data_IF_494619091852
#
_entry.id   IF_494619091852
#
_cell.length_a   1.000
_cell.length_b   1.000
_cell.length_c   1.000
_cell.angle_alpha   90.00
_cell.angle_beta   90.00
_cell.angle_gamma   90.00
#
_symmetry.space_group_name_H-M   'P 1'
#
loop_
_entity.id
_entity.type
_entity.pdbx_description
1 polymer ?
#
# COMPACT_ATOMS: atom_id res chain seq x y z
N UNK A 1 26.07 -18.79 15.78
CA UNK A 1 25.05 -17.84 16.42
C UNK A 1 24.09 -17.87 15.18
N UNK A 2 22.97 -18.08 15.09
CA UNK A 2 22.39 -17.60 14.07
C UNK A 2 22.03 -16.08 14.24
N UNK A 3 22.50 -15.09 13.23
CA UNK A 3 22.39 -13.60 12.75
C UNK A 3 20.81 -13.75 12.78
N UNK A 4 20.17 -12.84 14.44
CA UNK A 4 19.14 -12.69 14.25
C UNK A 4 18.46 -11.87 13.55
N UNK A 5 17.76 -11.84 12.28
CA UNK A 5 17.52 -10.98 11.43
C UNK A 5 16.41 -10.01 12.13
N UNK A 6 16.57 -8.66 11.93
CA UNK A 6 16.18 -7.31 12.38
C UNK A 6 15.51 -6.76 11.28
N UNK A 7 13.95 -6.27 11.42
CA UNK A 7 13.40 -5.05 10.43
C UNK A 7 12.76 -3.75 10.92
N UNK A 8 13.21 -2.99 10.45
CA UNK A 8 12.29 -1.69 10.94
C UNK A 8 11.39 -1.13 10.15
N UNK A 9 10.28 -1.22 10.87
CA UNK A 9 8.43 -0.73 10.13
C UNK A 9 8.40 0.44 10.83
N UNK A 10 8.35 1.84 9.62
CA UNK A 10 7.45 3.12 9.99
C UNK A 10 6.54 2.75 9.37
N UNK A 11 5.61 3.06 9.83
CA UNK A 11 3.69 2.70 10.37
C UNK A 11 3.18 1.31 10.08
N UNK A 12 3.80 0.76 11.32
CA UNK A 12 3.44 -0.61 11.78
C UNK A 12 1.63 -0.35 12.31
N UNK A 13 1.73 0.29 12.81
CA UNK A 13 -0.33 0.60 13.23
C UNK A 13 -1.40 0.47 11.86
N UNK A 14 -0.57 0.85 10.51
CA UNK A 14 -1.18 0.75 9.59
C UNK A 14 -1.41 -0.26 8.81
N UNK A 15 -2.57 -0.47 7.86
CA UNK A 15 -2.98 -1.80 7.39
C UNK A 15 -1.87 -2.49 6.35
N UNK A 16 -1.02 -2.07 5.69
CA UNK A 16 0.10 -2.45 5.02
C UNK A 16 1.72 -2.60 5.69
N UNK A 17 2.01 -1.72 6.44
CA UNK A 17 3.57 -1.82 7.90
C UNK A 17 2.30 -2.49 8.66
N UNK A 18 1.73 -2.66 9.31
CA UNK A 18 1.05 -3.65 9.81
C UNK A 18 1.05 -5.18 9.48
N UNK A 19 0.24 -5.51 8.58
CA UNK A 19 0.60 -6.73 7.90
C UNK A 19 2.04 -7.54 7.51
N UNK A 20 2.76 -6.48 6.99
CA UNK A 20 4.08 -6.94 6.70
C UNK A 20 5.05 -7.25 8.23
N UNK A 21 4.99 -6.11 9.00
CA UNK A 21 5.47 -6.45 10.57
C UNK A 21 5.22 -8.18 10.94
N UNK A 22 3.81 -8.57 11.08
CA UNK A 22 3.19 -9.37 10.93
C UNK A 22 3.72 -10.63 10.69
N UNK A 23 3.71 -10.90 9.33
CA UNK A 23 4.49 -11.63 8.36
C UNK A 23 5.63 -12.00 8.66
N UNK A 24 6.68 -10.63 8.91
CA UNK A 24 7.85 -10.65 9.26
C UNK A 24 8.17 -11.77 10.68
N UNK A 25 7.25 -11.00 11.80
CA UNK A 25 7.47 -11.84 13.15
C UNK A 25 7.25 -12.87 12.83
N UNK A 26 5.74 -13.99 12.25
CA UNK A 26 5.90 -14.91 12.21
C UNK A 26 6.87 -15.84 11.32
N UNK A 27 7.79 -15.61 10.49
CA UNK A 27 8.91 -15.99 10.20
C UNK A 27 10.32 -15.70 11.23
N UNK A 28 10.19 -15.75 12.23
CA UNK A 28 11.16 -15.80 13.19
C UNK A 28 12.09 -14.06 13.17
N UNK A 29 11.97 -13.18 12.41
CA UNK A 29 12.45 -12.03 12.10
C UNK A 29 12.13 -10.64 13.66
N UNK A 30 12.97 -10.02 13.99
CA UNK A 30 13.20 -9.30 14.83
C UNK A 30 12.21 -7.88 14.20
N UNK A 31 10.84 -7.81 14.80
CA UNK A 31 10.54 -6.65 14.04
C UNK A 31 10.49 -5.18 15.05
N UNK A 32 11.07 -4.47 14.92
CA UNK A 32 11.19 -2.65 15.60
C UNK A 32 9.79 -2.17 14.67
N UNK A 33 9.39 -1.53 15.47
CA UNK A 33 8.52 -0.72 15.30
C UNK A 33 8.57 1.17 15.65
N UNK A 34 8.58 1.82 14.71
CA UNK A 34 8.43 3.11 15.41
C UNK A 34 7.34 3.53 15.49
N UNK A 35 7.26 4.46 16.58
CA UNK A 35 5.37 5.33 17.14
C UNK A 35 6.10 6.43 17.77
N UNK A 36 5.13 7.45 17.39
CA UNK A 36 5.50 8.57 18.19
C UNK A 36 5.13 8.30 20.04
N UNK A 37 4.27 7.94 20.08
CA UNK A 37 3.82 7.31 21.33
C UNK A 37 3.25 5.96 21.54
N UNK A 38 4.05 4.93 21.30
CA UNK A 38 4.08 3.65 21.67
C UNK A 38 3.22 3.30 23.08
N UNK A 39 3.19 3.83 24.11
CA UNK A 39 2.62 3.64 25.07
C UNK A 39 1.14 4.12 25.61
N UNK A 40 0.34 4.78 24.03
CA UNK A 40 -0.88 5.51 23.89
C UNK A 40 -1.32 4.13 23.13
N UNK A 41 -0.63 3.17 22.71
CA UNK A 41 -1.47 1.82 21.59
C UNK A 41 -1.93 1.11 22.41
N UNK A 42 -3.62 1.03 22.63
CA UNK A 42 -4.41 -0.07 22.81
C UNK A 42 -4.59 -1.55 22.40
N UNK A 43 -4.26 -1.51 20.78
CA UNK A 43 -3.57 -2.87 20.47
C UNK A 43 -2.59 -2.98 20.06
N UNK A 44 -1.50 -2.91 20.97
CA UNK A 44 0.01 -3.51 20.28
C UNK A 44 0.41 -4.68 20.53
N UNK A 45 0.82 -5.08 18.92
CA UNK A 45 1.19 -6.34 19.27
C UNK A 45 2.45 -6.66 20.04
N UNK A 46 2.34 -7.35 20.92
CA UNK A 46 3.88 -7.42 21.81
C UNK A 46 4.74 -8.79 21.17
N UNK A 47 4.71 -8.95 19.82
CA UNK A 47 5.74 -9.75 19.17
C UNK A 47 6.96 -8.55 18.62
N UNK A 48 6.48 -7.26 18.39
CA UNK A 48 7.32 -6.25 18.10
C UNK A 48 8.22 -5.21 19.15
N UNK A 49 8.85 -5.14 18.89
CA UNK A 49 9.58 -4.05 19.97
C UNK A 49 9.42 -2.77 19.23
N UNK A 50 8.53 -1.99 20.29
CA UNK A 50 8.13 -0.69 19.85
C UNK A 50 9.10 0.54 20.51
N UNK A 51 9.74 1.28 19.41
CA UNK A 51 10.54 1.68 19.75
C UNK A 51 10.05 3.51 19.66
N UNK A 52 10.27 4.38 20.89
CA UNK A 52 10.10 5.50 20.60
C UNK A 52 10.65 6.57 19.95
N UNK A 53 9.72 7.03 18.55
CA UNK A 53 10.54 8.11 17.61
C UNK A 53 9.58 8.52 16.78
N UNK A 54 10.01 9.35 16.02
CA UNK A 54 9.04 10.19 14.84
C UNK A 54 9.84 10.14 13.65
N UNK A 55 9.09 9.68 12.55
CA UNK A 55 9.35 9.47 10.77
C UNK A 55 10.01 10.76 10.17
N UNK A 56 9.44 11.87 10.88
CA UNK A 56 9.81 13.23 10.60
C UNK A 56 10.95 13.87 11.41
N UNK A 57 12.14 12.81 12.28
CA UNK A 57 13.17 13.38 12.98
C UNK A 57 14.28 12.44 12.38
N UNK A 58 15.10 13.22 11.74
CA UNK A 58 16.09 12.14 10.74
C UNK A 58 16.71 11.35 12.03
N UNK A 59 17.34 11.86 13.44
CA UNK A 59 17.95 10.88 14.37
C UNK A 59 17.33 9.97 15.33
N UNK A 60 16.10 9.76 15.02
CA UNK A 60 15.35 8.85 15.49
C UNK A 60 15.04 7.34 14.47
N UNK A 61 15.11 7.91 13.21
CA UNK A 61 14.90 6.65 12.40
C UNK A 61 16.20 6.79 12.05
N UNK A 62 17.43 7.22 12.17
CA UNK A 62 18.51 6.29 11.95
C UNK A 62 19.39 5.64 13.85
N UNK A 63 18.34 5.91 14.72
CA UNK A 63 18.86 5.16 15.56
C UNK A 63 18.45 3.90 15.60
N UNK A 64 17.07 4.05 15.60
CA UNK A 64 15.77 2.71 15.26
C UNK A 64 16.26 1.74 14.10
N UNK A 65 17.15 2.15 13.24
CA UNK A 65 17.52 1.41 12.07
C UNK A 65 19.18 0.61 12.58
N UNK A 66 19.17 0.82 13.19
CA UNK A 66 20.85 0.30 13.50
C UNK A 66 20.76 -1.11 13.75
N UNK A 67 22.04 -1.91 13.02
CA UNK A 67 21.66 -3.63 12.60
C UNK A 67 19.99 -3.79 12.23
N UNK A 68 19.59 -3.07 11.47
CA UNK A 68 18.22 -4.03 10.56
C UNK A 68 19.00 -4.11 9.25
N UNK A 69 18.72 -4.94 9.08
CA UNK A 69 18.64 -5.93 7.58
C UNK A 69 17.53 -4.79 6.27
N UNK A 70 16.61 -4.39 6.76
CA UNK A 70 15.68 -4.01 5.97
C UNK A 70 14.71 -2.90 6.67
N UNK A 71 14.26 -1.31 5.88
CA UNK A 71 13.41 -0.68 6.63
C UNK A 71 12.55 -0.65 5.56
N UNK A 72 11.21 -0.99 6.48
CA UNK A 72 9.98 -0.90 5.58
C UNK A 72 9.54 0.56 6.09
N UNK A 73 9.10 1.39 4.80
CA UNK A 73 8.63 2.37 4.50
C UNK A 73 7.08 2.91 4.22
N UNK A 74 6.47 2.49 5.37
CA UNK A 74 4.78 2.76 5.05
C UNK A 74 4.12 3.24 5.91
N UNK A 75 4.88 4.36 6.19
CA UNK A 75 4.63 6.01 6.85
C UNK A 75 3.15 6.64 5.59
N UNK A 76 2.36 7.25 5.87
CA UNK A 76 1.27 7.86 4.85
C UNK A 76 0.74 8.90 5.81
N UNK A 77 0.49 10.13 5.89
CA UNK A 77 0.11 11.23 6.46
C UNK A 77 -1.17 10.57 6.76
N UNK A 78 -2.45 10.85 7.67
CA UNK A 78 -3.23 10.56 7.96
C UNK A 78 -4.31 12.01 7.12
N UNK A 79 -5.44 11.15 6.27
CA UNK A 79 -6.42 12.35 5.90
C UNK A 79 -6.02 12.52 4.80
N UNK A 80 -4.66 12.82 4.21
CA UNK A 80 -3.86 13.15 3.22
C UNK A 80 -3.47 14.72 3.38
N UNK A 81 -3.38 14.87 4.60
CA UNK A 81 -3.09 16.45 5.04
C UNK A 81 -1.71 16.39 5.17
N UNK A 82 -1.53 17.79 4.42
CA UNK A 82 0.52 17.80 4.39
C UNK A 82 1.14 17.05 3.74
N UNK A 83 0.01 16.66 2.51
CA UNK A 83 1.33 15.55 2.36
C UNK A 83 2.99 15.93 1.59
N UNK A 84 2.57 16.99 0.92
CA UNK A 84 3.71 17.86 -0.02
C UNK A 84 4.70 17.83 1.20
N UNK A 85 4.35 17.85 2.24
CA UNK A 85 5.51 18.78 3.49
C UNK A 85 6.05 17.35 4.27
N UNK A 86 5.48 16.25 3.98
CA UNK A 86 5.34 15.47 5.50
C UNK A 86 6.33 13.93 4.34
N UNK A 87 5.68 13.71 3.03
CA UNK A 87 5.63 12.70 2.21
C UNK A 87 7.72 12.43 2.19
N UNK A 88 8.28 13.59 1.56
CA UNK A 88 9.70 13.77 0.98
C UNK A 88 10.25 13.99 1.84
N UNK A 89 10.28 14.48 3.21
CA UNK A 89 11.17 14.89 4.52
C UNK A 89 10.96 13.05 5.19
N UNK A 90 9.79 12.43 5.38
CA UNK A 90 9.92 11.06 5.93
C UNK A 90 10.97 10.38 4.81
N UNK A 91 10.64 10.35 3.96
CA UNK A 91 11.35 8.77 2.96
C UNK A 91 13.41 9.80 2.78
N UNK A 92 13.40 11.29 3.11
CA UNK A 92 14.64 11.53 3.05
C UNK A 92 15.47 10.79 4.29
N UNK A 93 14.41 10.83 5.67
CA UNK A 93 15.07 10.32 6.72
C UNK A 93 15.40 8.71 6.39
N UNK A 94 14.54 8.22 5.77
CA UNK A 94 14.86 6.45 5.43
C UNK A 94 15.75 6.41 4.57
N UNK A 95 16.10 6.85 3.53
CA UNK A 95 17.07 7.35 3.11
C UNK A 95 18.59 7.25 3.85
N UNK A 96 18.24 8.56 4.82
CA UNK A 96 19.84 8.76 5.54
C UNK A 96 20.27 7.62 6.49
N UNK A 97 19.20 6.92 7.20
CA UNK A 97 18.99 5.97 7.85
C UNK A 97 19.80 4.95 6.91
N UNK A 98 18.78 4.15 6.13
CA UNK A 98 19.55 2.92 5.22
C UNK A 98 21.12 2.99 4.86
N UNK A 99 21.41 4.54 4.61
CA UNK A 99 22.65 5.01 4.27
C UNK A 99 23.88 4.46 5.01
N UNK A 100 23.18 4.87 6.54
CA UNK A 100 23.97 4.71 7.78
C UNK A 100 23.95 3.44 8.08
N UNK A 101 23.17 2.46 8.10
CA UNK A 101 22.88 1.07 8.95
C UNK A 101 23.33 -0.09 7.47
N UNK A 102 23.27 0.38 6.05
CA UNK A 102 23.60 -0.40 5.37
C UNK A 102 21.96 -1.46 4.56
N UNK A 103 20.75 -0.72 5.21
CA UNK A 103 19.37 -1.84 5.09
C UNK A 103 18.80 -1.08 3.81
N UNK A 104 18.35 -2.37 3.72
CA UNK A 104 17.26 -1.92 2.36
C UNK A 104 16.43 -1.20 2.64
N UNK A 105 15.63 -0.61 2.09
CA UNK A 105 14.58 0.01 1.92
C UNK A 105 12.99 -0.36 1.37
N UNK A 106 12.49 -0.80 2.30
CA UNK A 106 11.02 -1.33 1.37
C UNK A 106 10.03 -0.20 0.82
N UNK A 107 9.67 -0.10 0.27
CA UNK A 107 8.28 1.15 -0.17
C UNK A 107 7.02 0.28 -1.00
N UNK A 108 5.97 0.64 -0.30
CA UNK A 108 4.71 -0.26 -1.08
C UNK A 108 4.42 1.40 -1.90
N UNK A 109 4.35 0.68 -3.36
CA UNK A 109 4.56 1.45 -4.17
C UNK A 109 2.81 1.99 -4.47
N UNK A 110 2.47 2.43 -5.60
CA UNK A 110 1.29 2.94 -5.93
C UNK A 110 0.99 2.99 -8.00
N UNK A 111 0.21 3.23 -7.92
CA UNK A 111 -0.48 3.06 -9.79
C UNK A 111 -0.42 4.93 -9.83
N UNK A 112 -0.23 5.64 -8.59
CA UNK A 112 -0.60 7.19 -8.92
C UNK A 112 0.43 7.50 -9.73
N UNK A 113 1.79 7.17 -9.87
CA UNK A 113 2.78 7.27 -10.28
C UNK A 113 2.56 7.89 -12.09
N UNK A 114 1.54 7.18 -12.48
CA UNK A 114 1.80 6.90 -13.52
C UNK A 114 0.66 7.86 -14.51
N UNK A 115 0.95 8.49 -15.77
CA UNK A 115 -0.34 8.97 -16.79
C UNK A 115 -0.37 8.14 -17.77
N UNK A 116 -1.57 9.37 -18.67
CA UNK A 116 -2.46 8.09 -20.14
C UNK A 116 -1.33 7.90 -20.81
N UNK A 117 -0.07 8.38 -20.72
CA UNK A 117 1.14 7.70 -21.81
C UNK A 117 1.90 6.54 -21.64
N UNK A 118 1.34 6.14 -20.28
CA UNK A 118 1.34 4.56 -20.19
C UNK A 118 0.21 3.61 -19.86
N UNK A 119 -0.61 4.16 -20.08
CA UNK A 119 -1.73 3.41 -19.91
C UNK A 119 -2.27 2.92 -21.33
N UNK A 120 -3.04 1.70 -21.25
CA UNK A 120 -4.20 1.08 -20.05
C UNK A 120 -2.62 -0.13 -19.51
N UNK A 121 -1.67 -0.67 -19.58
CA UNK A 121 -0.78 -1.73 -19.64
C UNK A 121 0.04 -1.19 -18.65
N UNK A 122 0.97 -1.04 -17.52
CA UNK A 122 1.74 -0.22 -16.68
C UNK A 122 2.88 -1.53 -16.75
N UNK A 123 3.56 -0.93 -17.08
CA UNK A 123 5.21 -2.09 -17.00
C UNK A 123 6.28 -1.27 -16.27
N UNK A 124 7.40 -2.01 -15.36
CA UNK A 124 8.08 -1.27 -14.57
C UNK A 124 9.15 -0.04 -15.15
N UNK A 125 9.36 -0.57 -16.37
CA UNK A 125 9.63 0.81 -17.31
C UNK A 125 8.88 1.79 -18.43
N UNK A 126 7.78 1.93 -17.79
CA UNK A 126 6.31 2.37 -18.12
C UNK A 126 6.99 4.57 -17.56
N UNK A 127 6.79 5.49 -18.49
CA UNK A 127 7.54 6.70 -17.73
C UNK A 127 6.19 6.55 -16.57
N UNK A 128 7.21 7.61 -15.47
CA UNK A 128 6.03 8.12 -14.43
C UNK A 128 5.58 9.71 -14.56
N UNK A 129 4.78 9.82 -15.50
CA UNK A 129 4.04 11.00 -15.39
C UNK A 129 2.86 11.00 -14.87
N UNK A 130 2.41 11.43 -13.81
CA UNK A 130 1.27 12.12 -13.24
C UNK A 130 0.41 12.61 -13.22
N UNK A 131 -0.34 12.38 -13.51
CA UNK A 131 -1.86 13.58 -13.59
C UNK A 131 -2.26 14.60 -12.30
N UNK A 132 -1.60 13.75 -11.52
CA UNK A 132 -2.06 13.97 -10.01
C UNK A 132 -1.46 14.95 -8.73
N UNK A 133 -1.42 15.63 -8.46
CA UNK A 133 0.08 16.53 -7.33
C UNK A 133 0.28 14.64 -6.42
N UNK A 134 -0.69 14.20 -5.89
CA UNK A 134 -0.34 13.23 -5.31
C UNK A 134 0.55 12.22 -6.02
N UNK A 135 0.12 12.07 -7.40
CA UNK A 135 1.24 11.30 -8.35
C UNK A 135 2.51 11.80 -8.53
N UNK A 136 2.67 12.64 -8.66
CA UNK A 136 3.96 13.76 -8.46
C UNK A 136 4.22 13.54 -7.39
N UNK A 137 4.13 13.43 -6.22
CA UNK A 137 4.81 13.11 -4.81
C UNK A 137 5.41 11.49 -4.80
N UNK A 138 4.81 10.95 -5.39
CA UNK A 138 5.14 9.42 -5.31
C UNK A 138 5.68 9.17 -6.08
N UNK A 139 6.04 9.95 -7.74
CA UNK A 139 7.43 9.67 -8.82
C UNK A 139 8.22 10.36 -8.01
N UNK A 140 8.31 11.33 -7.52
CA UNK A 140 9.14 12.11 -6.81
C UNK A 140 9.85 11.41 -5.55
N UNK A 141 9.50 10.65 -4.99
CA UNK A 141 9.85 9.51 -3.72
C UNK A 141 10.69 8.73 -4.29
N UNK A 142 9.96 7.77 -5.30
CA UNK A 142 11.04 6.94 -6.01
C UNK A 142 12.08 7.68 -6.83
N UNK A 143 11.92 8.54 -7.63
CA UNK A 143 12.96 9.34 -8.45
C UNK A 143 13.84 9.28 -7.09
N UNK A 144 13.89 9.60 -5.85
CA UNK A 144 15.06 9.91 -4.78
C UNK A 144 15.29 8.62 -3.99
N UNK A 145 14.77 7.40 -4.16
CA UNK A 145 15.44 6.26 -3.93
C UNK A 145 15.66 5.33 -5.24
N UNK A 146 15.80 6.01 -6.47
CA UNK A 146 16.49 5.77 -7.70
C UNK A 146 17.72 6.44 -7.65
N UNK A 147 17.72 7.80 -7.04
CA UNK A 147 19.01 8.54 -6.90
C UNK A 147 19.80 7.77 -5.90
N UNK A 148 19.32 8.04 -4.99
CA UNK A 148 20.16 7.21 -3.45
C UNK A 148 21.13 5.67 -3.95
N UNK A 149 20.40 5.27 -5.36
CA UNK A 149 21.26 4.08 -5.70
C UNK A 149 22.77 4.46 -6.09
N UNK A 150 22.73 5.22 -6.52
CA UNK A 150 24.19 5.60 -6.89
C UNK A 150 25.22 6.02 -5.82
N UNK A 151 24.77 6.09 -4.71
CA UNK A 151 25.23 6.30 -3.71
C UNK A 151 25.50 4.94 -2.47
N UNK A 152 25.15 3.73 -3.26
CA UNK A 152 24.76 2.74 -2.51
C UNK A 152 23.69 2.37 -1.46
N UNK A 153 22.59 2.87 -1.60
CA UNK A 153 21.45 2.96 -0.85
C UNK A 153 20.44 2.23 -1.49
N UNK A 154 20.26 1.36 -0.98
CA UNK A 154 19.20 -0.12 -1.67
C UNK A 154 18.23 0.09 -1.56
N UNK A 155 17.20 -0.29 -2.53
CA UNK A 155 15.65 -0.20 -2.37
C UNK A 155 15.04 -0.88 -2.96
N UNK A 156 13.78 -1.64 -2.97
CA UNK A 156 12.62 -2.24 -3.08
C UNK A 156 11.43 -1.62 -3.31
N UNK A 157 10.77 -1.04 -4.67
CA UNK A 157 9.50 -0.76 -4.29
C UNK A 157 8.33 -1.77 -5.41
N UNK A 158 7.24 -2.12 -3.93
CA UNK A 158 5.97 -3.11 -5.23
C UNK A 158 5.09 -1.95 -5.08
N UNK A 159 5.12 -2.16 -6.49
CA UNK A 159 3.71 -1.07 -6.78
C UNK A 159 2.09 -2.27 -6.87
N UNK A 160 1.20 -1.44 -6.74
CA UNK A 160 0.09 -2.50 -6.43
C UNK A 160 -1.08 -1.74 -6.90
N UNK A 161 -2.33 -2.15 -7.23
CA UNK A 161 -3.33 -1.62 -7.11
C UNK A 161 -3.98 -0.93 -5.85
N UNK A 162 -5.58 -0.90 -6.10
CA UNK A 162 -5.99 0.08 -5.12
C UNK A 162 -6.18 -1.11 -4.07
N UNK A 163 -6.02 -0.72 -2.39
CA UNK A 163 -5.79 -1.80 -1.22
C UNK A 163 -7.11 -2.26 -0.98
N UNK A 164 -7.65 -3.62 -0.42
CA UNK A 164 -8.59 -4.10 0.26
C UNK A 164 -7.79 -5.11 1.21
N UNK A 165 -8.63 -5.42 2.26
CA UNK A 165 -8.24 -6.61 3.20
C UNK A 165 -8.27 -6.09 4.84
N UNK A 166 -7.47 -6.81 5.66
CA UNK A 166 -7.76 -7.05 6.80
C UNK A 166 -6.80 -5.66 7.57
N UNK A 167 -7.25 -4.28 7.91
CA UNK A 167 -6.56 -3.82 8.21
C UNK A 167 -6.64 -2.36 7.56
N UNK A 168 -6.69 -2.76 5.91
CA UNK A 168 -7.46 -1.35 5.25
C UNK A 168 -8.52 -0.27 5.71
N UNK A 169 -8.61 -0.19 6.69
CA UNK A 169 -9.34 1.05 7.18
C UNK A 169 -9.73 2.21 6.63
N UNK A 170 -8.33 2.96 6.56
CA UNK A 170 -8.61 4.33 6.74
C UNK A 170 -8.90 4.81 5.24
N UNK A 171 -8.39 4.70 4.12
CA UNK A 171 -8.20 5.15 3.08
C UNK A 171 -8.17 4.26 1.64
N UNK A 172 -9.43 3.69 1.68
CA UNK A 172 -9.61 2.00 1.48
C UNK A 172 -10.57 2.86 0.54
N UNK A 173 -11.01 2.38 -1.19
CA UNK A 173 -12.15 2.82 -1.99
C UNK A 173 -12.94 1.09 -1.72
N UNK A 174 -12.88 0.16 -0.97
CA UNK A 174 -13.42 -0.76 -0.89
C UNK A 174 -14.08 -0.33 0.53
N UNK A 175 -13.62 0.27 1.78
CA UNK A 175 -14.38 0.63 2.91
C UNK A 175 -14.85 1.81 2.89
N UNK A 176 -14.67 2.78 1.50
CA UNK A 176 -15.40 4.26 1.46
C UNK A 176 -16.54 4.15 0.60
N UNK A 177 -16.48 2.91 -0.19
CA UNK A 177 -17.11 3.19 -1.43
C UNK A 177 -18.31 1.85 -1.31
N UNK A 178 -17.30 0.50 -1.24
CA UNK A 178 -18.28 -0.48 -1.62
C UNK A 178 -19.15 -0.52 0.01
N UNK A 179 -18.37 -0.98 1.36
CA UNK A 179 -19.04 -1.01 1.93
C UNK A 179 -18.55 -0.12 3.55
N UNK A 180 -19.43 0.09 4.51
CA UNK A 180 -19.21 0.71 5.69
C UNK A 180 -19.10 0.04 6.89
N UNK A 181 -17.79 0.06 7.08
CA UNK A 181 -17.30 -1.00 8.67
C UNK A 181 -17.76 -0.64 9.78
N UNK A 182 -18.32 -1.63 10.11
CA UNK A 182 -19.10 -1.77 11.26
C UNK A 182 -20.50 -1.94 11.24
N UNK A 183 -20.71 -1.96 10.03
CA UNK A 183 -22.34 -2.49 9.65
C UNK A 183 -22.56 -3.47 8.65
N UNK A 184 -23.77 -4.05 8.63
CA UNK A 184 -24.04 -5.26 7.58
C UNK A 184 -23.88 -4.25 6.40
N UNK A 185 -23.75 -5.06 5.00
CA UNK A 185 -23.78 -4.75 4.16
C UNK A 185 -25.26 -4.52 3.05
N UNK A 186 -25.71 -3.63 2.89
CA UNK A 186 -27.21 -3.46 2.66
C UNK A 186 -26.79 -2.60 1.16
N UNK A 187 -26.41 -1.75 0.23
CA UNK A 187 -26.67 -1.00 -0.21
C UNK A 187 -24.23 -0.71 -0.55
N UNK A 188 -24.35 -1.34 -1.68
CA UNK A 188 -22.68 -0.83 -2.51
C UNK A 188 -22.65 0.63 -3.30
N UNK A 189 -21.95 1.46 -2.96
CA UNK A 189 -21.82 2.20 -4.06
C UNK A 189 -20.12 2.17 -4.87
N UNK A 190 -20.59 2.22 -6.24
CA UNK A 190 -19.39 1.32 -6.69
C UNK A 190 -18.42 3.04 -7.55
N UNK A 191 -17.47 3.06 -7.10
CA UNK A 191 -16.97 4.50 -8.10
C UNK A 191 -16.76 3.88 -9.76
N UNK A 192 -16.66 3.38 -10.03
CA UNK A 192 -16.57 2.63 -11.70
C UNK A 192 -17.54 3.00 -12.64
N UNK A 193 -17.59 2.81 -13.72
CA UNK A 193 -18.39 2.19 -14.81
C UNK A 193 -18.35 0.80 -15.22
N UNK A 194 -19.87 0.31 -14.98
CA UNK A 194 -19.42 -1.42 -16.14
C UNK A 194 -19.16 -1.04 -16.53
N UNK A 195 -18.11 -2.50 -17.19
CA UNK A 195 -17.30 -2.56 -18.26
C UNK A 195 -15.85 -1.70 -18.36
N UNK A 196 -15.96 -1.20 -17.02
CA UNK A 196 -14.34 -0.62 -16.98
C UNK A 196 -13.46 -1.65 -15.95
N UNK A 197 -12.49 -2.22 -16.24
CA UNK A 197 -11.75 -2.54 -15.82
C UNK A 197 -11.13 -1.94 -14.16
N UNK A 198 -10.90 -2.86 -13.17
CA UNK A 198 -10.22 -1.99 -11.83
C UNK A 198 -9.30 -2.74 -11.40
N UNK A 199 -8.07 -2.43 -10.97
CA UNK A 199 -7.22 -3.53 -10.50
C UNK A 199 -6.88 -2.93 -8.86
N UNK A 200 -7.07 -3.89 -8.12
CA UNK A 200 -7.42 -4.53 -6.61
C UNK A 200 -6.58 -5.02 -6.01
N UNK A 201 -5.46 -4.77 -5.32
CA UNK A 201 -4.86 -5.54 -4.11
C UNK A 201 -5.02 -6.01 -2.78
N UNK A 202 -4.93 -7.10 -2.74
CA UNK A 202 -5.39 -7.39 -1.19
C UNK A 202 -3.79 -7.66 -0.36
N UNK A 203 -4.74 -6.63 0.94
CA UNK A 203 -2.71 -6.47 1.41
C UNK A 203 -2.12 -7.47 2.08
N UNK A 204 -2.78 -8.85 2.46
CA UNK A 204 -2.18 -10.14 2.71
C UNK A 204 -1.20 -10.57 1.90
N UNK A 205 -1.33 -10.52 0.62
CA UNK A 205 -0.71 -10.84 -0.52
C UNK A 205 0.19 -9.67 -0.85
N UNK A 206 0.32 -8.35 -0.79
CA UNK A 206 1.30 -7.56 -0.90
C UNK A 206 2.23 -7.89 -0.16
N UNK A 207 2.20 -7.65 1.30
CA UNK A 207 2.50 -7.83 2.47
C UNK A 207 3.30 -9.42 1.92
N UNK A 208 3.21 -10.67 1.31
CA UNK A 208 4.14 -11.65 1.34
C UNK A 208 4.97 -11.76 0.14
N UNK A 209 4.37 -10.65 -0.41
CA UNK A 209 5.38 -10.32 -1.96
C UNK A 209 6.31 -9.82 -1.46
N UNK A 210 5.96 -8.47 -0.57
CA UNK A 210 7.46 -7.86 0.13
C UNK A 210 8.04 -8.73 0.91
N UNK A 211 7.96 -9.65 1.60
CA UNK A 211 8.50 -10.34 2.65
C UNK A 211 9.37 -11.18 2.01
N UNK A 212 8.63 -12.46 0.92
CA UNK A 212 9.39 -13.30 -0.23
C UNK A 212 10.67 -12.65 -1.06
N UNK A 213 10.50 -11.08 -1.50
CA UNK A 213 11.36 -10.56 -1.88
C UNK A 213 12.70 -10.21 -1.41
N UNK A 214 12.86 -9.73 -0.02
CA UNK A 214 12.82 -9.40 1.11
C UNK A 214 14.09 -10.95 1.32
N UNK A 215 13.52 -11.85 1.43
CA UNK A 215 14.08 -13.00 1.75
C UNK A 215 14.87 -13.45 0.78
N UNK A 216 15.15 -12.93 -0.44
CA UNK A 216 15.75 -13.15 -1.97
C UNK A 216 16.89 -11.87 -2.14
N UNK A 217 17.37 -11.27 -0.53
CA UNK A 217 17.85 -9.99 -0.56
C UNK A 217 18.85 -9.85 -1.81
N UNK A 218 19.82 -10.94 -1.97
CA UNK A 218 21.13 -10.89 -2.56
C UNK A 218 20.75 -10.84 -4.04
N UNK A 219 19.43 -11.49 -4.66
CA UNK A 219 19.36 -11.82 -6.11
C UNK A 219 18.96 -10.18 -6.29
N UNK A 220 18.48 -9.47 -5.57
CA UNK A 220 17.96 -7.90 -5.67
C UNK A 220 19.18 -6.81 -6.65
N UNK A 221 18.20 -6.38 -7.68
CA UNK A 221 19.18 -5.09 -8.06
C UNK A 221 19.59 -3.51 -6.89
N UNK A 222 20.25 -3.16 -6.84
CA UNK A 222 20.54 -2.20 -5.47
C UNK A 222 19.15 -1.21 -6.13
N UNK A 223 18.65 -1.11 -6.84
CA UNK A 223 17.15 -0.56 -7.30
C UNK A 223 16.46 -1.11 -7.86
N UNK A 224 15.36 -2.13 -7.03
CA UNK A 224 14.69 -3.29 -7.09
C UNK A 224 13.05 -2.38 -7.73
N UNK A 225 12.44 -2.73 -8.81
CA UNK A 225 10.75 -1.95 -8.75
C UNK A 225 9.96 -3.37 -9.16
N UNK A 226 8.89 -4.21 -9.11
CA UNK A 226 8.27 -5.21 -9.20
C UNK A 226 6.84 -4.28 -9.04
N UNK A 227 6.02 -5.40 -10.27
CA UNK A 227 4.37 -4.82 -10.18
C UNK A 227 3.77 -5.74 -9.46
N UNK A 228 2.60 -5.43 -9.34
CA UNK A 228 1.37 -6.83 -9.15
C UNK A 228 0.54 -6.78 -9.80
N UNK A 229 0.07 -7.69 -10.27
CA UNK A 229 -1.44 -7.99 -10.88
C UNK A 229 -2.50 -8.05 -10.29
N UNK A 230 -2.28 -8.87 -9.02
CA UNK A 230 -3.25 -8.99 -7.70
C UNK A 230 -4.57 -9.28 -8.64
N UNK A 231 -5.31 -8.43 -8.02
CA UNK A 231 -6.71 -8.93 -8.31
C UNK A 231 -7.14 -8.37 -9.69
N UNK A 232 -7.11 -8.48 -10.93
CA UNK A 232 -8.03 -7.68 -11.95
C UNK A 232 -9.40 -7.98 -11.98
N UNK A 233 -10.41 -6.74 -11.75
CA UNK A 233 -11.34 -6.71 -12.20
C UNK A 233 -12.27 -6.18 -13.15
N UNK A 234 -12.10 -7.13 -14.83
CA UNK A 234 -11.95 -7.01 -16.07
C UNK A 234 -13.38 -5.72 -16.47
N UNK A 235 -14.56 -5.96 -15.33
CA UNK A 235 -15.52 -4.83 -16.04
C UNK A 235 -15.97 -4.18 -14.84
N UNK A 236 -15.50 -4.40 -13.54
CA UNK A 236 -16.41 -4.43 -12.22
C UNK A 236 -17.42 -4.91 -11.29
N UNK A 237 -17.53 -6.49 -11.85
CA UNK A 237 -18.64 -6.97 -11.22
C UNK A 237 -18.31 -8.07 -10.58
N UNK A 238 -16.69 -8.20 -10.71
CA UNK A 238 -15.82 -9.52 -10.08
C UNK A 238 -15.91 -9.21 -7.95
N UNK A 239 -15.53 -8.02 -8.16
CA UNK A 239 -15.70 -7.35 -6.89
C UNK A 239 -16.97 -7.72 -5.81
N UNK A 240 -18.17 -6.81 -6.79
CA UNK A 240 -19.79 -6.64 -6.47
C UNK A 240 -20.08 -7.95 -6.27
N UNK A 241 -19.73 -8.89 -7.29
CA UNK A 241 -19.95 -10.30 -7.00
C UNK A 241 -19.45 -10.99 -5.54
N UNK A 242 -18.51 -10.81 -5.27
CA UNK A 242 -17.47 -11.70 -4.30
C UNK A 242 -18.16 -11.11 -2.94
N UNK A 243 -18.46 -9.64 -2.91
CA UNK A 243 -18.93 -9.21 -2.00
C UNK A 243 -20.30 -10.04 -1.55
N UNK A 244 -21.89 -9.66 -2.79
CA UNK A 244 -22.78 -10.25 -2.66
C UNK A 244 -22.35 -11.55 -2.08
N UNK A 245 -21.74 -12.52 -2.69
CA UNK A 245 -21.95 -13.83 -2.38
C UNK A 245 -21.29 -14.07 -0.66
N UNK A 246 -20.23 -13.29 -0.37
CA UNK A 246 -19.84 -13.51 1.70
C UNK A 246 -20.74 -13.13 2.16
N UNK A 247 -21.87 -12.25 1.67
CA UNK A 247 -22.82 -11.51 2.66
C UNK A 247 -24.16 -12.45 2.48
N UNK A 248 -23.88 -13.45 1.84
CA UNK A 248 -25.31 -14.39 1.02
C UNK A 248 -26.50 -13.57 0.57
N UNK A 249 -26.03 -12.25 -0.09
CA UNK A 249 -27.58 -11.54 0.10
C UNK A 249 -27.34 -11.42 -2.02
N UNK A 250 -27.91 -11.75 -2.80
CA UNK A 250 -27.36 -11.43 -4.12
C UNK A 250 -28.34 -10.34 -4.52
N UNK A 251 -29.56 -10.09 -3.87
CA UNK A 251 -29.90 -8.55 -3.88
C UNK A 251 -29.64 -7.57 -3.29
N UNK A 252 -28.22 -7.62 -2.69
CA UNK A 252 -27.61 -5.86 -1.98
C UNK A 252 -27.58 -4.88 -3.29
N UNK A 253 -28.23 -3.97 -3.36
CA UNK A 253 -28.34 -3.07 -4.56
C UNK A 253 -26.91 -2.39 -4.73
N UNK A 254 -26.80 -2.26 -5.92
CA UNK A 254 -25.36 -1.39 -6.49
C UNK A 254 -26.02 -0.27 -7.05
N UNK A 255 -25.27 0.96 -6.53
CA UNK A 255 -25.43 2.45 -6.77
C UNK A 255 -24.29 3.02 -7.28
N UNK A 256 -24.32 3.58 -8.44
CA UNK A 256 -23.24 4.48 -8.99
C UNK A 256 -22.64 5.42 -7.87
N UNK A 257 -21.45 5.75 -8.02
CA UNK A 257 -20.81 6.69 -6.69
C UNK A 257 -21.09 7.93 -6.99
N UNK A 258 -21.38 9.02 -6.18
CA UNK A 258 -22.19 10.08 -6.42
C UNK A 258 -21.03 11.05 -6.63
N UNK A 259 -20.06 10.89 -8.01
CA UNK A 259 -19.04 12.19 -8.79
C UNK A 259 -19.47 13.29 -8.23
N UNK A 260 -20.78 13.62 -8.42
CA UNK A 260 -21.29 15.27 -8.72
C UNK A 260 -21.04 15.66 -7.58
N UNK A 261 -21.17 15.44 -6.27
CA UNK A 261 -20.79 15.77 -4.77
C UNK A 261 -19.45 16.37 -4.78
N UNK A 262 -18.90 15.58 -5.40
CA UNK A 262 -16.93 16.05 -5.03
C UNK A 262 -16.66 17.33 -5.76
N UNK A 263 -17.10 18.09 -6.64
CA UNK A 263 -16.87 19.17 -7.05
C UNK A 263 -17.41 20.15 -6.21
N UNK A 264 -18.61 20.25 -5.25
CA UNK A 264 -19.16 21.00 -4.56
C UNK A 264 -18.36 20.98 -3.20
N UNK A 265 -18.00 19.52 -2.20
CA UNK A 265 -17.68 19.56 -1.66
C UNK A 265 -16.01 20.14 -1.60
N UNK A 266 -15.25 19.75 -2.79
CA UNK A 266 -13.56 19.61 -2.68
C UNK A 266 -13.24 21.45 -2.15
N UNK A 267 -13.57 22.65 -2.19
CA UNK A 267 -12.86 23.61 -1.55
C UNK A 267 -13.21 23.28 0.05
N UNK A 268 -14.09 22.78 0.51
CA UNK A 268 -14.13 22.50 2.02
C UNK A 268 -13.36 21.52 2.73
N UNK A 269 -13.22 20.59 1.80
CA UNK A 269 -12.23 19.29 2.45
C UNK A 269 -11.47 18.91 1.56
N UNK A 270 -10.13 18.69 1.70
CA UNK A 270 -8.54 18.54 1.00
C UNK A 270 -8.93 16.90 0.47
N UNK A 271 -9.59 16.25 1.42
CA UNK A 271 -9.92 14.62 1.30
C UNK A 271 -10.89 14.54 -0.37
N UNK A 272 -11.89 15.23 -0.46
CA UNK A 272 -12.45 15.16 -1.35
C UNK A 272 -12.15 15.95 -2.64
N UNK A 273 -11.29 16.98 -2.39
CA UNK A 273 -10.13 17.34 -3.48
C UNK A 273 -9.31 16.03 -3.78
N UNK A 274 -8.86 15.41 -3.30
CA UNK A 274 -8.31 14.20 -3.38
C UNK A 274 -9.04 12.90 -4.25
N UNK A 275 -9.92 12.71 -3.95
CA UNK A 275 -10.87 11.70 -4.42
C UNK A 275 -11.08 12.08 -5.98
N UNK A 276 -11.48 13.76 -5.95
CA UNK A 276 -11.70 14.18 -7.44
C UNK A 276 -10.67 13.77 -8.28
N UNK A 277 -9.85 14.18 -8.09
CA UNK A 277 -8.28 13.38 -8.58
C UNK A 277 -8.44 12.16 -9.40
N UNK A 278 -8.15 11.32 -8.57
CA UNK A 278 -8.21 10.12 -8.07
C UNK A 278 -9.00 9.14 -8.97
N UNK A 279 -10.21 10.11 -9.49
CA UNK A 279 -11.45 9.76 -10.67
C UNK A 279 -10.90 9.11 -11.58
N UNK A 280 -10.01 9.34 -12.38
CA UNK A 280 -9.30 8.75 -13.54
C UNK A 280 -9.21 7.45 -13.40
N UNK A 281 -8.92 6.58 -12.55
CA UNK A 281 -8.76 5.79 -12.11
C UNK A 281 -9.98 4.65 -12.52
N UNK A 282 -11.16 5.11 -12.31
CA UNK A 282 -12.37 4.54 -12.45
C UNK A 282 -12.95 4.93 -13.77
N UNK A 283 -11.81 5.21 -14.89
CA UNK A 283 -12.72 5.83 -15.82
C UNK A 283 -11.98 4.72 -17.23
N UNK A 284 -10.49 4.41 -16.91
CA UNK A 284 -9.28 3.71 -17.68
C UNK A 284 -9.12 2.47 -17.06
N UNK A 285 -9.55 1.28 -17.99
CA UNK A 285 -8.96 -0.01 -17.40
C UNK A 285 -7.24 0.01 -17.35
N UNK A 286 -7.14 0.22 -16.36
CA UNK A 286 -5.39 0.21 -16.31
C UNK A 286 -5.23 -1.07 -15.06
N UNK A 287 -3.95 -1.43 -15.59
CA UNK A 287 -4.03 -2.53 -14.83
C UNK A 287 -2.18 -2.89 -14.93
N UNK A 288 -1.37 -3.16 -14.49
CA UNK A 288 0.16 -3.05 -13.95
C UNK A 288 -0.04 -4.61 -14.74
N UNK A 289 1.13 -5.24 -15.16
CA UNK A 289 1.62 -6.37 -15.67
C UNK A 289 2.96 -7.03 -14.94
N UNK A 290 2.76 -8.42 -14.35
CA UNK A 290 3.80 -8.57 -13.69
C UNK A 290 4.83 -9.36 -13.50
N UNK A 291 5.03 -9.75 -14.69
CA UNK A 291 6.37 -9.98 -15.65
C UNK A 291 7.56 -10.35 -14.99
N UNK A 292 7.99 -9.41 -14.49
CA UNK A 292 9.14 -9.15 -13.42
C UNK A 292 9.45 -9.80 -11.99
N UNK A 293 7.93 -9.35 -11.46
CA UNK A 293 7.45 -10.24 -10.23
C UNK A 293 7.59 -11.71 -10.56
N UNK A 294 6.91 -12.36 -11.43
CA UNK A 294 7.14 -13.86 -12.13
C UNK A 294 8.31 -14.67 -12.20
N UNK A 295 9.06 -13.30 -12.77
CA UNK A 295 10.53 -14.13 -13.16
C UNK A 295 11.19 -14.31 -11.32
N UNK A 296 11.17 -13.19 -10.60
CA UNK A 296 11.44 -13.10 -9.18
C UNK A 296 10.90 -14.36 -8.57
N UNK A 297 9.86 -14.37 -8.43
CA UNK A 297 9.30 -15.04 -7.35
C UNK A 297 9.03 -16.65 -7.81
N UNK A 298 8.87 -16.75 -9.08
CA UNK A 298 8.48 -17.45 -10.08
C UNK A 298 6.89 -17.54 -9.52
N UNK A 299 6.24 -17.44 -9.01
CA UNK A 299 4.75 -16.89 -8.80
C UNK A 299 4.53 -15.58 -7.98
N UNK A 300 3.20 -15.30 -8.17
CA UNK A 300 2.33 -13.71 -7.39
C UNK A 300 1.87 -14.68 -6.69
N UNK A 301 1.69 -14.15 -4.97
CA UNK A 301 0.67 -14.60 -3.93
C UNK A 301 -0.15 -14.26 -4.13
N UNK A 302 -1.24 -15.10 -4.34
CA UNK A 302 -2.57 -14.63 -4.45
C UNK A 302 -3.93 -15.72 -4.17
N UNK A 303 -4.88 -14.83 -3.06
CA UNK A 303 -5.36 -15.29 -2.34
C UNK A 303 -7.22 -15.45 -2.91
N UNK A 304 -8.05 -16.61 -3.40
CA UNK A 304 -8.96 -16.56 -4.24
C UNK A 304 -9.62 -15.31 -3.82
N UNK A 305 -10.91 -14.45 -4.81
CA UNK A 305 -11.25 -13.50 -4.55
C UNK A 305 -12.17 -13.79 -3.11
N UNK A 306 -13.54 -14.83 -3.53
CA UNK A 306 -14.21 -15.12 -2.20
C UNK A 306 -13.48 -15.31 -1.45
N UNK A 307 -12.36 -15.79 -0.55
CA UNK A 307 -11.97 -15.78 0.65
C UNK A 307 -11.31 -14.49 0.89
N UNK A 308 -10.54 -13.52 -0.31
CA UNK A 308 -9.96 -12.38 -0.04
C UNK A 308 -10.76 -11.11 0.82
N UNK A 309 -12.14 -11.31 -0.28
CA UNK A 309 -13.20 -10.36 0.40
C UNK A 309 -14.00 -10.69 1.38
N UNK A 310 -14.13 -11.84 2.29
CA UNK A 310 -14.80 -12.75 3.17
C UNK A 310 -14.39 -11.81 4.60
N UNK A 311 -12.32 -12.87 4.15
CA UNK A 311 -11.61 -12.02 5.26
C UNK A 311 -11.68 -10.73 5.60
N UNK A 312 -11.38 -9.93 4.78
CA UNK A 312 -11.85 -8.61 4.42
C UNK A 312 -13.02 -8.20 5.27
N UNK A 313 -14.17 -8.87 4.74
CA UNK A 313 -15.43 -8.11 5.30
C UNK A 313 -15.72 -8.43 6.64
N UNK A 314 -15.34 -9.96 7.65
CA UNK A 314 -15.11 -10.03 8.67
C UNK A 314 -14.05 -9.56 9.83
N UNK A 315 -13.11 -8.58 9.45
CA UNK A 315 -12.19 -7.71 9.73
C UNK A 315 -12.99 -6.60 9.63
N UNK A 316 -13.90 -6.16 9.40
CA UNK A 316 -14.51 -4.41 8.58
C UNK A 316 -15.69 -4.91 9.96
N UNK A 317 -16.15 -5.99 10.56
CA UNK A 317 -17.02 -5.86 11.15
C UNK A 317 -18.87 -5.84 9.94
N UNK A 318 -18.36 -6.05 8.76
CA UNK A 318 -19.27 -5.94 7.89
C UNK A 318 -19.82 -7.57 7.63
N UNK A 319 -19.49 -8.97 8.48
CA UNK A 319 -20.33 -10.03 8.42
C UNK A 319 -19.69 -10.64 9.73
#
# INVERSE_FOLDING_TARGET
MTDTRTALVLGATGGIGGEVARQLAARGWKVRALHRNPLALTNRDDRFEWIKGDAMNRQDVIAAADGVQFILHAVNPPGYRNWAELVLPMIDNTIAAAHASGARIVLPGTVYNYGPNAFPVLRESSPQEPLTHKGAIRAELERRLQAASSKGVRSLVVRAGDFFGPGSTGNSWFSAGLVKPGKPVRAMFYPGKSGVGHQWAYVPDVARTMVRLVEQEDRLPVFAAFHMQGHWDADGTRMIGAIKRSVGQPAVKVRAFPWWILPLMSPFSEMFREMREMRYLWKEPIRMENASLLTALGEEPHTPWDEAVKATLSALHCI
#
